data_IF_130638192919
#
_entry.id   IF_130638192919
#
_cell.length_a   1.000
_cell.length_b   1.000
_cell.length_c   1.000
_cell.angle_alpha   90.00
_cell.angle_beta   90.00
_cell.angle_gamma   90.00
#
_symmetry.space_group_name_H-M   'P 1'
#
loop_
_entity.id
_entity.type
_entity.pdbx_description
1 polymer ?
#
# COMPACT_ATOMS: atom_id res chain seq x y z
N UNK A 1 -6.56 -20.36 -2.86
CA UNK A 1 -6.96 -20.24 -1.43
C UNK A 1 -5.71 -19.04 -1.34
N UNK A 2 -6.61 -18.70 -0.01
CA UNK A 2 -5.28 -17.29 0.58
C UNK A 2 -5.03 -17.54 1.96
N UNK A 3 -5.20 -19.18 2.47
CA UNK A 3 -4.14 -19.47 3.54
C UNK A 3 -4.43 -18.51 4.83
N UNK A 4 -5.09 -18.23 5.29
CA UNK A 4 -4.87 -17.44 6.27
C UNK A 4 -4.65 -17.79 7.64
N UNK A 5 -4.03 -16.75 8.32
CA UNK A 5 -3.25 -16.76 9.23
C UNK A 5 -3.49 -16.09 10.86
N UNK A 6 -4.43 -16.48 11.65
CA UNK A 6 -4.69 -15.89 12.83
C UNK A 6 -3.67 -15.22 13.90
N UNK A 7 -3.14 -14.06 14.30
CA UNK A 7 -2.63 -13.53 15.24
C UNK A 7 -2.53 -13.46 17.00
N UNK A 8 -1.47 -13.78 17.55
CA UNK A 8 -2.03 -13.72 18.81
C UNK A 8 -2.96 -12.68 19.57
N UNK A 9 -3.10 -11.16 18.91
CA UNK A 9 -4.19 -10.51 19.17
C UNK A 9 -4.84 -10.73 18.35
N UNK A 10 -5.50 -11.70 17.85
CA UNK A 10 -6.73 -11.98 17.58
C UNK A 10 -6.98 -11.24 15.67
N UNK A 11 -5.96 -10.43 15.48
CA UNK A 11 -5.98 -9.84 13.85
C UNK A 11 -5.27 -11.58 13.05
N UNK A 12 -5.97 -11.37 11.67
CA UNK A 12 -5.86 -12.04 10.63
C UNK A 12 -5.39 -11.78 9.71
N UNK A 13 -4.68 -12.85 8.91
CA UNK A 13 -3.69 -11.57 7.78
C UNK A 13 -3.45 -13.05 6.46
N UNK A 14 -3.25 -12.79 5.64
CA UNK A 14 -2.78 -13.70 3.99
C UNK A 14 -1.25 -14.02 4.55
N UNK A 15 -1.22 -15.73 4.50
CA UNK A 15 0.35 -16.54 5.03
C UNK A 15 1.28 -15.70 3.94
N UNK A 16 0.96 -15.70 2.87
CA UNK A 16 1.82 -14.91 1.73
C UNK A 16 1.90 -13.63 2.08
N UNK A 17 1.07 -12.52 2.68
CA UNK A 17 1.61 -11.66 3.02
C UNK A 17 1.67 -11.16 4.46
N UNK A 18 1.76 -11.88 5.35
CA UNK A 18 2.82 -11.89 6.88
C UNK A 18 3.79 -12.45 6.70
N UNK A 19 4.22 -13.13 5.81
CA UNK A 19 6.08 -14.01 5.32
C UNK A 19 6.72 -12.61 4.87
N UNK A 20 5.92 -12.36 3.73
CA UNK A 20 6.17 -10.77 2.61
C UNK A 20 6.67 -9.92 4.16
N UNK A 21 5.24 -9.45 4.87
CA UNK A 21 6.04 -8.70 5.72
C UNK A 21 7.00 -8.63 6.76
N UNK A 22 7.23 -10.11 7.55
CA UNK A 22 8.12 -10.65 8.12
C UNK A 22 9.87 -10.61 7.53
N UNK A 23 9.88 -10.40 6.17
CA UNK A 23 10.65 -10.58 5.43
C UNK A 23 11.56 -9.35 5.54
N UNK A 24 10.90 -8.09 5.18
CA UNK A 24 11.05 -7.05 5.19
C UNK A 24 11.56 -5.97 5.99
N UNK A 25 10.66 -6.43 7.40
CA UNK A 25 10.72 -5.24 8.65
C UNK A 25 11.53 -6.20 9.55
N UNK A 26 12.65 -5.16 9.88
CA UNK A 26 13.44 -5.84 11.38
C UNK A 26 12.78 -6.30 12.53
N UNK A 27 11.42 -5.25 12.52
CA UNK A 27 10.79 -5.84 13.57
C UNK A 27 9.03 -6.01 13.49
N UNK A 28 9.19 -6.85 12.93
CA UNK A 28 7.47 -7.00 12.48
C UNK A 28 6.46 -7.04 13.04
N UNK A 29 5.72 -5.72 12.72
CA UNK A 29 4.15 -5.63 13.74
C UNK A 29 3.08 -5.66 12.32
N UNK A 30 1.64 -5.46 13.48
CA UNK A 30 0.51 -5.87 12.95
C UNK A 30 0.74 -4.56 12.51
N UNK A 31 -0.18 -4.98 11.10
CA UNK A 31 -0.33 -3.18 10.56
C UNK A 31 -1.64 -2.83 11.31
N UNK A 32 -2.28 -3.37 11.40
CA UNK A 32 -3.81 -3.01 12.76
C UNK A 32 -3.25 -2.25 13.55
N UNK A 33 -2.79 -3.05 14.68
CA UNK A 33 -2.59 -2.75 16.15
C UNK A 33 -1.55 -2.13 16.20
N UNK A 34 -0.78 -2.28 15.18
CA UNK A 34 1.12 -2.77 15.76
C UNK A 34 1.78 -3.32 16.78
N UNK A 35 0.60 -4.22 16.93
CA UNK A 35 1.54 -5.45 18.28
C UNK A 35 2.50 -6.32 17.34
N UNK A 36 3.43 -6.30 17.94
CA UNK A 36 4.71 -7.47 17.59
C UNK A 36 4.16 -8.64 16.89
N UNK A 37 5.04 -9.04 15.85
CA UNK A 37 4.57 -10.11 14.67
C UNK A 37 5.66 -11.25 15.74
N UNK A 38 5.77 -12.55 16.72
CA UNK A 38 6.34 -13.17 16.70
C UNK A 38 6.86 -14.05 15.32
N UNK A 39 8.27 -13.95 14.91
CA UNK A 39 9.01 -14.78 14.34
C UNK A 39 8.83 -16.40 13.99
N UNK A 40 7.89 -16.67 15.31
CA UNK A 40 7.62 -18.46 14.67
C UNK A 40 7.07 -18.73 13.45
N UNK A 41 7.06 -19.67 13.17
CA UNK A 41 6.09 -20.75 12.03
C UNK A 41 5.05 -19.60 12.22
N UNK A 42 4.18 -19.19 11.19
CA UNK A 42 2.89 -19.19 11.01
C UNK A 42 1.50 -19.94 10.51
N UNK A 43 0.89 -20.51 11.61
CA UNK A 43 -0.13 -21.28 11.74
C UNK A 43 -1.17 -20.96 10.58
N UNK A 44 -1.49 -21.34 9.68
CA UNK A 44 -3.12 -21.41 9.07
C UNK A 44 -3.87 -21.81 9.87
N UNK A 45 -4.92 -20.78 9.73
CA UNK A 45 -6.16 -20.58 10.94
C UNK A 45 -7.43 -22.15 9.62
N UNK A 46 -6.96 -23.37 10.02
CA UNK A 46 -7.75 -24.17 9.60
C UNK A 46 -9.51 -23.42 9.03
N UNK A 47 -10.15 -23.58 9.93
CA UNK A 47 -11.80 -22.86 10.31
C UNK A 47 -11.95 -22.11 9.72
N UNK A 48 -11.15 -20.45 9.80
CA UNK A 48 -10.95 -19.94 8.95
C UNK A 48 -10.82 -19.75 7.43
N UNK A 49 -9.66 -20.67 7.18
CA UNK A 49 -9.32 -21.02 5.84
C UNK A 49 -11.03 -21.96 5.13
N UNK A 50 -11.65 -22.72 5.48
CA UNK A 50 -12.59 -23.40 5.32
C UNK A 50 -13.86 -22.74 5.61
N UNK A 51 -13.99 -21.44 6.36
CA UNK A 51 -15.46 -20.65 6.21
C UNK A 51 -14.80 -20.14 5.00
N UNK A 52 -13.87 -19.12 4.67
CA UNK A 52 -13.55 -18.84 3.09
C UNK A 52 -13.71 -19.48 2.06
N UNK A 53 -13.16 -20.76 2.40
CA UNK A 53 -13.84 -21.98 1.00
C UNK A 53 -15.17 -22.04 0.95
N UNK A 54 -16.24 -21.97 1.59
CA UNK A 54 -17.39 -22.21 1.67
C UNK A 54 -18.52 -20.69 0.98
N UNK A 55 -17.18 -19.74 0.79
CA UNK A 55 -18.05 -18.28 0.18
C UNK A 55 -18.65 -19.07 -1.02
N UNK A 56 -19.78 -19.08 -1.60
CA UNK A 56 -20.41 -19.06 -2.45
C UNK A 56 -19.86 -17.43 -3.67
N UNK A 57 -18.91 -17.42 -3.97
CA UNK A 57 -18.55 -16.36 -4.69
C UNK A 57 -18.91 -17.06 -6.36
N UNK A 58 -19.63 -16.69 -7.01
CA UNK A 58 -20.23 -16.50 -8.38
C UNK A 58 -19.71 -15.75 -9.02
N UNK A 59 -19.44 -16.13 -10.22
CA UNK A 59 -18.79 -14.96 -11.33
C UNK A 59 -20.63 -14.79 -12.25
N UNK A 60 -21.15 -13.75 -11.90
CA UNK A 60 -22.59 -13.86 -12.86
C UNK A 60 -22.00 -13.87 -14.73
N UNK A 61 -21.21 -13.72 -15.30
CA UNK A 61 -20.99 -13.67 -16.24
C UNK A 61 -20.42 -14.94 -16.84
N UNK A 62 -20.04 -15.97 -15.79
CA UNK A 62 -19.64 -17.25 -16.24
C UNK A 62 -20.39 -18.61 -15.32
N UNK A 63 -21.22 -18.28 -14.29
CA UNK A 63 -21.37 -19.28 -13.41
C UNK A 63 -20.13 -19.79 -12.48
N UNK A 64 -18.72 -19.57 -12.88
CA UNK A 64 -17.90 -19.75 -11.70
C UNK A 64 -17.58 -19.64 -10.70
N UNK A 65 -17.53 -20.94 -9.47
CA UNK A 65 -17.43 -20.60 -8.07
C UNK A 65 -15.51 -20.54 -7.65
N UNK A 66 -15.65 -19.59 -6.44
CA UNK A 66 -14.45 -19.35 -5.80
C UNK A 66 -13.50 -20.04 -5.48
N UNK A 67 -13.89 -21.38 -5.44
CA UNK A 67 -12.66 -22.68 -4.97
C UNK A 67 -11.34 -22.74 -6.29
N UNK A 68 -11.56 -22.18 -7.81
CA UNK A 68 -11.28 -22.27 -8.79
C UNK A 68 -9.89 -21.06 -9.37
N UNK A 69 -9.72 -19.93 -8.44
CA UNK A 69 -9.27 -18.46 -8.82
C UNK A 69 -8.51 -18.72 -9.13
N UNK A 70 -7.59 -19.59 -9.72
CA UNK A 70 -5.66 -19.09 -10.08
C UNK A 70 -6.46 -19.15 -11.37
N UNK A 71 -7.08 -20.49 -12.05
CA UNK A 71 -7.78 -20.54 -13.53
C UNK A 71 -8.75 -19.06 -13.80
N UNK A 72 -9.51 -19.26 -13.34
CA UNK A 72 -10.35 -18.15 -14.03
C UNK A 72 -9.98 -16.80 -14.05
N UNK A 73 -9.27 -16.00 -13.02
CA UNK A 73 -8.86 -15.14 -13.21
C UNK A 73 -7.62 -14.47 -14.47
N UNK A 74 -7.44 -15.94 -15.24
CA UNK A 74 -6.31 -16.12 -16.27
C UNK A 74 -7.31 -15.88 -17.36
N UNK A 75 -8.00 -16.70 -17.74
CA UNK A 75 -9.22 -16.29 -18.95
C UNK A 75 -10.28 -15.56 -18.92
N UNK A 76 -10.78 -14.67 -17.72
CA UNK A 76 -11.58 -13.58 -17.90
C UNK A 76 -10.94 -12.86 -17.97
N UNK A 77 -9.58 -12.12 -17.28
CA UNK A 77 -9.22 -10.63 -16.87
C UNK A 77 -9.70 -10.37 -15.72
N UNK A 78 -9.37 -8.98 -15.47
CA UNK A 78 -9.70 -8.62 -14.43
C UNK A 78 -11.18 -7.63 -15.38
N UNK A 79 -11.83 -7.68 -14.76
CA UNK A 79 -13.64 -6.95 -15.41
C UNK A 79 -13.63 -5.19 -15.29
N UNK A 80 -13.17 -4.87 -16.81
CA UNK A 80 -13.24 -3.41 -16.75
C UNK A 80 -14.37 -2.92 -16.64
N UNK A 81 -15.03 -2.62 -15.50
CA UNK A 81 -16.08 -1.94 -15.59
C UNK A 81 -16.00 -0.97 -16.00
N UNK A 82 -16.77 0.07 -17.14
CA UNK A 82 -16.42 0.57 -17.89
C UNK A 82 -17.15 2.01 -16.53
N UNK A 83 -16.28 2.95 -15.98
CA UNK A 83 -17.31 4.43 -15.00
C UNK A 83 -17.75 4.88 -16.42
N UNK A 84 -19.19 5.70 -15.86
CA UNK A 84 -19.86 6.12 -16.75
C UNK A 84 -20.03 7.64 -16.85
N UNK A 85 -18.73 7.77 -16.21
CA UNK A 85 -18.09 9.49 -16.24
C UNK A 85 -16.96 9.99 -17.60
N UNK A 86 -17.05 10.56 -17.97
CA UNK A 86 -16.07 10.98 -19.10
C UNK A 86 -14.68 11.03 -18.31
N UNK A 87 -13.80 10.24 -18.88
CA UNK A 87 -12.35 10.51 -18.02
C UNK A 87 -12.38 10.14 -16.95
N UNK A 88 -13.00 8.96 -16.82
CA UNK A 88 -12.64 8.50 -15.17
C UNK A 88 -11.40 7.39 -15.57
N UNK A 89 -10.19 7.17 -15.23
CA UNK A 89 -9.03 6.70 -15.45
C UNK A 89 -8.28 6.61 -16.26
N UNK A 90 -8.61 8.12 -16.96
CA UNK A 90 -7.40 8.34 -18.05
C UNK A 90 -6.62 9.14 -17.46
N UNK A 91 -5.03 8.30 -17.76
CA UNK A 91 -3.65 8.66 -17.25
C UNK A 91 -3.03 9.56 -17.72
N UNK A 92 -3.06 10.76 -16.64
CA UNK A 92 -2.25 12.07 -17.36
C UNK A 92 -0.67 11.98 -16.45
N UNK A 93 -0.05 12.65 -16.93
CA UNK A 93 1.30 13.22 -16.34
C UNK A 93 1.19 14.03 -15.49
N UNK A 94 1.68 13.73 -14.53
CA UNK A 94 2.08 14.83 -13.04
C UNK A 94 3.16 15.44 -13.85
N UNK A 95 2.71 17.32 -14.18
CA UNK A 95 3.75 18.35 -14.57
C UNK A 95 5.09 18.13 -13.62
N UNK A 96 5.08 18.32 -12.48
CA UNK A 96 6.27 18.34 -11.91
C UNK A 96 7.30 17.08 -11.55
N UNK A 97 6.81 16.18 -11.81
CA UNK A 97 7.66 15.15 -11.37
C UNK A 97 7.54 13.53 -12.74
N UNK A 98 6.53 14.08 -13.74
CA UNK A 98 6.06 13.01 -14.82
C UNK A 98 5.83 11.81 -14.34
N UNK A 99 5.07 11.30 -13.42
CA UNK A 99 4.41 10.42 -12.64
C UNK A 99 2.63 10.21 -13.52
N UNK A 100 2.97 9.05 -14.36
CA UNK A 100 1.84 8.79 -14.84
C UNK A 100 0.81 8.32 -13.33
N UNK A 101 -0.64 8.99 -13.34
CA UNK A 101 -0.86 8.99 -12.63
C UNK A 101 -2.29 9.24 -12.63
N UNK A 102 -4.34 8.84 -12.32
CA UNK A 102 -5.21 8.89 -13.12
C UNK A 102 -5.82 10.31 -12.71
N UNK A 103 -6.55 11.12 -13.85
CA UNK A 103 -7.24 12.38 -13.30
C UNK A 103 -7.85 12.18 -12.03
N UNK A 104 -8.68 11.71 -11.71
CA UNK A 104 -9.33 11.59 -10.08
C UNK A 104 -8.14 11.71 -8.98
N UNK A 105 -6.87 10.67 -9.31
CA UNK A 105 -5.62 11.14 -8.62
C UNK A 105 -4.74 11.91 -8.85
N UNK A 106 -4.80 13.12 -9.68
CA UNK A 106 -3.69 13.82 -9.85
C UNK A 106 -3.76 15.31 -9.30
N UNK A 107 -5.04 15.31 -8.22
CA UNK A 107 -5.20 16.55 -6.83
C UNK A 107 -4.19 15.92 -6.27
N UNK A 108 -4.89 14.52 -5.66
CA UNK A 108 -4.21 14.25 -4.05
C UNK A 108 -2.60 14.22 -4.20
N UNK A 109 -2.22 13.66 -5.59
CA UNK A 109 -0.49 13.56 -6.04
C UNK A 109 0.07 14.61 -6.17
N UNK A 110 -0.51 15.66 -6.58
CA UNK A 110 0.27 16.77 -7.32
C UNK A 110 0.10 17.67 -5.04
N UNK A 111 -0.79 17.43 -4.46
CA UNK A 111 -0.51 18.06 -2.95
C UNK A 111 0.08 17.64 -1.63
N UNK A 112 0.20 15.77 -2.21
CA UNK A 112 0.71 15.28 -1.03
C UNK A 112 1.49 13.67 -1.25
N UNK A 113 1.11 13.35 -2.87
CA UNK A 113 2.71 12.45 -3.24
C UNK A 113 3.30 12.71 -4.17
N UNK A 114 3.63 13.73 -4.22
CA UNK A 114 3.90 14.48 -5.87
C UNK A 114 5.75 14.67 -4.58
N UNK A 115 6.82 13.91 -5.41
CA UNK A 115 8.36 13.89 -4.85
C UNK A 115 8.79 14.96 -5.08
N UNK A 116 8.90 15.91 -6.40
CA UNK A 116 9.42 17.05 -6.53
C UNK A 116 8.24 18.16 -5.96
N UNK A 117 7.58 17.89 -5.26
CA UNK A 117 6.42 19.50 -5.03
C UNK A 117 7.47 19.82 -3.95
N UNK A 118 7.75 21.37 -4.38
CA UNK A 118 8.55 22.30 -3.61
C UNK A 118 7.43 22.72 -2.18
N UNK A 119 7.65 22.86 -0.93
CA UNK A 119 7.57 23.00 0.42
C UNK A 119 8.45 23.78 0.96
N UNK A 120 8.03 25.11 1.70
CA UNK A 120 8.89 25.87 2.73
C UNK A 120 9.09 24.97 3.81
N UNK A 121 10.39 25.19 4.09
CA UNK A 121 11.17 24.27 5.11
C UNK A 121 10.50 24.66 6.42
N UNK A 122 9.98 23.44 6.82
CA UNK A 122 8.98 23.18 8.27
C UNK A 122 10.04 24.08 9.32
N UNK A 123 11.11 24.31 9.58
CA UNK A 123 11.97 25.35 10.72
C UNK A 123 11.26 26.39 10.45
N UNK A 124 10.93 27.13 9.57
CA UNK A 124 10.69 28.58 9.43
C UNK A 124 11.57 29.59 8.94
N UNK A 125 12.71 28.56 8.09
CA UNK A 125 13.54 29.55 7.51
C UNK A 125 13.42 30.16 6.18
N UNK A 126 12.55 29.68 5.48
CA UNK A 126 11.94 30.50 4.32
C UNK A 126 12.75 30.04 3.07
N UNK A 127 13.61 28.86 3.31
CA UNK A 127 13.82 27.83 2.03
C UNK A 127 12.70 27.20 1.63
N UNK A 128 12.73 27.23 0.08
CA UNK A 128 12.09 26.04 -0.90
C UNK A 128 12.92 24.93 -0.70
N UNK A 129 12.18 24.10 -0.65
CA UNK A 129 13.04 22.45 -0.23
C UNK A 129 11.56 21.69 -1.42
N UNK A 130 12.41 20.56 -2.26
CA UNK A 130 11.72 19.91 -2.60
C UNK A 130 11.79 18.53 -1.55
N UNK A 131 10.43 17.80 -1.45
CA UNK A 131 10.28 16.88 -0.79
C UNK A 131 10.35 15.71 -0.56
N UNK A 132 11.28 14.99 -1.54
CA UNK A 132 12.41 13.95 -1.26
C UNK A 132 13.24 14.64 -0.76
N UNK A 133 13.94 16.00 -1.03
CA UNK A 133 15.12 16.42 0.15
C UNK A 133 15.00 16.20 1.58
N UNK A 134 13.44 16.21 1.59
CA UNK A 134 13.24 16.26 3.46
C UNK A 134 13.40 14.57 4.49
N UNK A 135 13.49 13.60 3.63
CA UNK A 135 13.34 12.60 4.42
C UNK A 135 14.88 11.90 4.76
N UNK A 136 16.17 12.68 4.14
CA UNK A 136 17.36 12.29 4.73
C UNK A 136 18.07 13.13 5.04
N UNK A 137 18.27 14.16 4.04
CA UNK A 137 19.39 15.34 4.27
C UNK A 137 19.12 16.27 5.62
N UNK A 138 18.46 16.51 5.69
CA UNK A 138 17.92 17.47 7.03
C UNK A 138 18.51 16.96 8.57
N UNK A 139 17.96 15.48 8.51
CA UNK A 139 18.58 14.80 9.96
C UNK A 139 20.32 14.29 9.84
N UNK A 140 20.98 14.77 8.76
CA UNK A 140 22.29 14.31 8.90
C UNK A 140 23.35 15.53 8.66
N UNK A 141 22.62 16.99 8.65
CA UNK A 141 23.49 18.09 8.83
C UNK A 141 23.49 18.77 9.65
N UNK A 142 24.35 18.18 10.76
CA UNK A 142 25.24 18.97 12.24
C UNK A 142 25.61 20.50 11.07
N UNK A 143 24.56 21.64 11.44
CA UNK A 143 24.72 22.44 11.29
C UNK A 143 25.17 23.26 12.86
N UNK A 144 26.57 23.46 13.06
CA UNK A 144 27.32 24.26 13.84
C UNK A 144 26.26 25.03 14.28
N UNK A 145 26.20 25.44 15.80
CA UNK A 145 26.03 26.77 16.11
C UNK A 145 27.28 27.49 15.83
N UNK A 146 27.24 28.40 15.42
CA UNK A 146 28.24 29.94 15.87
C UNK A 146 27.15 30.84 16.28
N UNK A 147 28.02 30.48 18.05
CA UNK A 147 27.93 31.71 18.84
C UNK A 147 28.74 32.85 18.33
N UNK A 148 27.41 34.07 17.56
CA UNK A 148 28.58 35.36 17.73
C UNK A 148 28.97 35.94 18.63
N UNK A 149 29.93 37.07 18.33
CA UNK A 149 30.93 37.52 19.41
C UNK A 149 29.95 38.68 20.60
#
# INVERSE_FOLDING_TARGET
>A
MVKPVTLAFEHSGCRHCLVKLIDIETVPKCPLCKAPIGIGTLHVNIALNDIIGKFDVKCESSGWTFHEHKQHLKGYGKFTIQCANEGCGEVVPCQECGRKVTRECLEEQAASLCSNKRIVCPLGCGTSLLRQANVNLIMQSNVKWSSRP
#
